data_IF_216437310473
#
_entry.id   IF_216437310473
#
_cell.length_a   1.000
_cell.length_b   1.000
_cell.length_c   1.000
_cell.angle_alpha   90.00
_cell.angle_beta   90.00
_cell.angle_gamma   90.00
#
_symmetry.space_group_name_H-M   'P 1'
#
loop_
_entity.id
_entity.type
_entity.pdbx_description
1 polymer ?
#
# COMPACT_ATOMS: atom_id res chain seq x y z
N UNK A 1 25.68 35.11 1.86
CA UNK A 1 24.94 34.03 3.19
C UNK A 1 23.84 34.97 2.84
N UNK A 2 22.55 34.06 2.57
CA UNK A 2 21.35 34.12 2.37
C UNK A 2 21.17 34.00 3.64
N UNK A 3 20.13 34.59 4.98
CA UNK A 3 19.53 34.29 6.18
C UNK A 3 18.66 33.12 5.83
N UNK A 4 18.45 31.87 5.71
CA UNK A 4 17.58 31.28 5.40
C UNK A 4 16.69 31.73 6.47
N UNK A 5 15.20 32.58 5.91
CA UNK A 5 14.54 32.23 6.98
C UNK A 5 13.72 31.97 7.39
N UNK A 6 13.66 31.36 8.99
CA UNK A 6 13.31 30.21 9.42
C UNK A 6 12.49 30.05 9.53
N UNK A 7 11.65 29.02 9.19
CA UNK A 7 10.05 28.57 9.43
C UNK A 7 9.37 28.81 10.30
N UNK A 8 8.31 29.14 10.11
CA UNK A 8 7.13 29.41 11.48
C UNK A 8 5.88 28.92 11.33
N UNK A 9 5.06 28.62 12.80
CA UNK A 9 4.18 27.01 12.43
C UNK A 9 3.12 28.38 11.74
N UNK A 10 2.60 27.89 10.55
CA UNK A 10 1.51 28.02 9.93
C UNK A 10 1.57 28.51 8.63
N UNK A 11 3.19 28.61 8.06
CA UNK A 11 3.87 28.75 7.00
C UNK A 11 3.34 28.20 5.99
N UNK A 12 3.00 26.13 5.64
CA UNK A 12 2.70 25.57 5.21
C UNK A 12 1.29 26.13 4.59
N UNK A 13 0.51 26.66 5.92
CA UNK A 13 -0.81 26.75 5.94
C UNK A 13 -1.21 27.62 4.92
N UNK A 14 -0.28 28.70 5.44
CA UNK A 14 -0.20 30.48 4.28
C UNK A 14 0.04 30.00 2.61
N UNK A 15 1.21 29.13 2.43
CA UNK A 15 0.88 28.50 1.16
C UNK A 15 -0.24 27.85 0.48
N UNK A 16 -1.45 27.43 1.29
CA UNK A 16 -2.33 26.75 1.21
C UNK A 16 -2.26 25.26 0.51
N UNK A 17 -1.00 24.56 1.59
CA UNK A 17 -0.94 22.82 1.66
C UNK A 17 -1.63 22.59 2.42
N UNK A 18 -1.91 23.35 4.18
CA UNK A 18 -2.90 22.50 5.07
C UNK A 18 -4.05 23.21 4.67
N UNK A 19 -4.57 21.52 4.91
CA UNK A 19 -6.51 21.48 4.10
C UNK A 19 -6.64 20.17 5.34
N UNK A 20 -8.41 20.12 5.62
CA UNK A 20 -9.03 19.12 5.87
C UNK A 20 -8.54 17.49 5.41
N UNK A 21 -8.31 17.60 4.47
CA UNK A 21 -7.45 16.41 4.10
C UNK A 21 -6.36 15.50 5.09
N UNK A 22 -5.99 14.51 4.40
CA UNK A 22 -5.00 13.27 5.30
C UNK A 22 -3.71 13.67 4.98
N UNK A 23 -3.47 14.36 3.54
CA UNK A 23 -2.42 15.16 3.09
C UNK A 23 -2.38 16.02 3.65
N UNK A 24 -3.09 17.43 4.11
CA UNK A 24 -2.59 18.45 4.54
C UNK A 24 -2.77 18.32 6.42
N UNK A 25 -3.10 17.73 7.06
CA UNK A 25 -2.96 17.33 7.83
C UNK A 25 -1.06 16.63 8.11
N UNK A 26 -0.68 15.89 7.33
CA UNK A 26 0.15 15.36 7.33
C UNK A 26 1.57 16.44 6.80
N UNK A 27 0.93 17.08 5.92
CA UNK A 27 2.35 18.78 6.17
C UNK A 27 2.43 19.52 7.47
N UNK A 28 1.13 19.82 8.11
CA UNK A 28 0.97 20.42 9.26
C UNK A 28 1.78 19.59 10.08
N UNK A 29 2.32 17.95 10.24
CA UNK A 29 3.15 17.72 11.60
C UNK A 29 4.38 17.41 10.74
N UNK A 30 5.10 17.70 9.37
CA UNK A 30 5.76 18.05 8.90
C UNK A 30 6.32 19.00 9.17
N UNK A 31 6.10 20.31 9.13
CA UNK A 31 6.20 21.62 9.67
C UNK A 31 6.46 21.47 11.37
N UNK A 32 5.71 21.06 11.80
CA UNK A 32 5.34 20.86 13.25
C UNK A 32 6.55 19.70 13.50
N UNK A 33 7.24 18.99 13.19
CA UNK A 33 8.25 18.42 13.79
C UNK A 33 9.29 18.77 13.43
N UNK A 34 9.87 19.45 11.87
CA UNK A 34 10.76 20.71 11.53
C UNK A 34 11.12 21.58 12.23
N UNK A 35 10.03 22.35 12.83
CA UNK A 35 9.87 23.64 13.42
C UNK A 35 10.51 23.70 15.04
N UNK A 36 9.98 22.77 15.52
CA UNK A 36 9.91 21.84 17.04
C UNK A 36 10.93 21.30 17.40
N UNK A 37 11.90 20.60 16.31
CA UNK A 37 13.00 19.76 16.59
C UNK A 37 14.76 20.43 16.08
N UNK A 38 13.85 21.71 14.66
CA UNK A 38 15.51 22.29 14.12
C UNK A 38 15.62 20.96 12.97
N UNK A 39 15.51 20.03 13.01
CA UNK A 39 16.12 18.91 12.06
C UNK A 39 16.17 19.30 10.38
N UNK A 40 17.03 19.24 9.66
CA UNK A 40 16.67 19.54 8.24
C UNK A 40 15.76 18.90 7.78
N UNK A 41 15.09 19.38 6.69
CA UNK A 41 13.86 17.99 6.20
C UNK A 41 14.01 16.73 5.54
N UNK A 42 15.05 16.10 5.08
CA UNK A 42 14.94 14.88 5.38
C UNK A 42 14.90 14.05 6.50
N UNK A 43 15.74 14.85 7.14
CA UNK A 43 15.56 13.98 8.47
C UNK A 43 13.92 14.37 9.12
N UNK A 44 13.40 14.82 9.25
CA UNK A 44 12.43 15.42 9.54
C UNK A 44 10.89 14.45 8.67
N UNK A 45 11.54 14.08 7.58
CA UNK A 45 10.48 13.42 6.59
C UNK A 45 10.50 11.93 7.15
N UNK A 46 12.00 11.40 7.82
CA UNK A 46 12.29 10.46 7.78
C UNK A 46 11.78 10.04 9.14
N UNK A 47 11.99 10.65 10.28
CA UNK A 47 11.44 10.53 11.86
C UNK A 47 9.91 10.87 11.56
N UNK A 48 9.30 11.60 11.11
CA UNK A 48 7.72 11.73 10.66
C UNK A 48 7.22 10.34 10.24
N UNK A 49 7.80 9.52 9.45
CA UNK A 49 7.75 8.36 9.14
C UNK A 49 7.74 7.30 9.53
N UNK A 50 8.91 7.12 10.63
CA UNK A 50 8.93 6.32 11.79
C UNK A 50 8.57 6.18 12.65
N UNK A 51 7.69 7.70 13.56
CA UNK A 51 7.08 7.87 14.13
C UNK A 51 5.67 7.57 13.71
N UNK A 52 4.89 7.70 12.65
CA UNK A 52 3.28 7.48 12.22
C UNK A 52 3.30 5.67 12.02
N UNK A 53 4.64 5.13 11.28
CA UNK A 53 4.66 3.98 10.98
C UNK A 53 4.51 3.13 12.68
N UNK A 54 5.37 3.69 13.18
CA UNK A 54 5.49 2.94 15.15
C UNK A 54 4.44 2.74 15.35
N UNK A 55 3.43 4.31 15.45
CA UNK A 55 1.78 4.61 15.82
C UNK A 55 0.80 3.20 15.18
N UNK A 56 0.71 3.14 14.18
CA UNK A 56 0.46 2.43 13.02
C UNK A 56 0.62 0.61 13.30
N UNK A 57 1.97 0.90 13.97
CA UNK A 57 1.96 -1.23 14.22
C UNK A 57 0.62 -1.62 14.67
N UNK A 58 0.17 -1.59 15.74
CA UNK A 58 -0.41 -2.33 16.72
C UNK A 58 -2.12 -2.18 16.02
N UNK A 59 -2.19 -1.59 15.11
CA UNK A 59 -3.20 -1.41 14.19
C UNK A 59 -3.41 -2.74 13.19
N UNK A 60 -1.80 -2.28 12.25
CA UNK A 60 -1.90 -2.97 11.28
C UNK A 60 -1.92 -4.72 11.71
N UNK A 61 -1.22 -4.92 13.06
CA UNK A 61 -0.55 -6.19 13.49
C UNK A 61 -2.06 -6.76 13.92
N UNK A 62 -3.15 -5.98 14.33
CA UNK A 62 -4.36 -6.84 14.86
C UNK A 62 -5.45 -7.18 13.61
N UNK A 63 -5.05 -6.03 12.70
CA UNK A 63 -5.59 -6.35 11.13
C UNK A 63 -4.85 -7.65 10.45
N UNK A 64 -3.77 -7.49 10.66
CA UNK A 64 -3.19 -8.62 9.64
C UNK A 64 -3.83 -10.40 10.71
N UNK A 65 -3.60 -9.83 11.91
CA UNK A 65 -4.78 -11.28 12.43
C UNK A 65 -6.60 -11.64 11.94
N UNK A 66 -6.55 -10.52 11.75
CA UNK A 66 -8.30 -10.81 11.23
C UNK A 66 -8.28 -11.32 9.66
N UNK A 67 -7.51 -10.50 9.20
CA UNK A 67 -7.56 -10.83 7.39
C UNK A 67 -6.70 -12.48 7.30
N UNK A 68 -5.98 -12.72 8.26
CA UNK A 68 -5.58 -14.57 8.27
C UNK A 68 -6.81 -15.30 8.49
N UNK A 69 -7.88 -14.91 9.59
CA UNK A 69 -8.62 -15.37 9.97
C UNK A 69 -9.77 -15.75 8.73
N UNK A 70 -10.28 -14.45 8.62
CA UNK A 70 -10.46 -14.32 7.45
C UNK A 70 -10.45 -15.19 5.65
N UNK A 71 -9.10 -15.11 5.62
CA UNK A 71 -8.73 -16.33 4.63
C UNK A 71 -8.74 -17.57 5.25
N UNK A 72 -8.42 -17.73 6.02
CA UNK A 72 -9.07 -19.02 6.33
C UNK A 72 -10.28 -19.83 6.29
N UNK A 73 -11.25 -19.01 6.48
CA UNK A 73 -12.61 -18.87 7.17
C UNK A 73 -13.04 -19.15 5.46
N UNK A 74 -12.35 -18.33 4.39
CA UNK A 74 -12.91 -18.53 2.88
C UNK A 74 -12.44 -19.32 2.44
N UNK A 75 -11.09 -20.44 2.65
CA UNK A 75 -11.01 -21.23 2.09
C UNK A 75 -11.34 -22.81 2.96
N UNK A 76 -11.91 -23.04 3.65
CA UNK A 76 -13.02 -23.46 4.58
C UNK A 76 -13.97 -23.05 3.85
N UNK A 77 -15.19 -22.53 2.99
CA UNK A 77 -16.09 -22.29 2.65
C UNK A 77 -16.24 -22.66 1.38
N UNK A 78 -14.64 -22.70 0.59
CA UNK A 78 -14.49 -22.69 -0.73
C UNK A 78 -14.97 -21.30 -1.10
N UNK A 79 -15.04 -20.22 -0.46
CA UNK A 79 -15.59 -18.58 -1.34
C UNK A 79 -14.25 -18.01 -1.96
N UNK A 80 -13.55 -18.54 -3.01
CA UNK A 80 -12.45 -18.02 -3.32
C UNK A 80 -12.48 -15.87 -3.71
N UNK A 81 -12.81 -15.58 -3.36
CA UNK A 81 -13.06 -13.73 -3.72
C UNK A 81 -12.06 -13.36 -3.92
N UNK A 82 -11.11 -13.17 -4.75
CA UNK A 82 -9.82 -12.47 -4.18
C UNK A 82 -9.63 -11.21 -3.81
N UNK A 83 -11.02 -10.09 -4.24
CA UNK A 83 -11.00 -8.93 -3.51
C UNK A 83 -11.01 -9.05 -1.83
N UNK A 84 -11.88 -9.97 -1.48
CA UNK A 84 -11.37 -10.26 0.17
C UNK A 84 -10.10 -10.27 0.67
N UNK A 85 -9.57 -10.51 -0.09
CA UNK A 85 -7.84 -11.42 0.26
C UNK A 85 -6.63 -10.47 -0.24
N UNK A 86 -7.70 -8.97 -0.90
CA UNK A 86 -6.84 -7.97 -1.18
C UNK A 86 -7.08 -7.00 -0.01
N UNK A 87 -7.70 -6.71 0.69
CA UNK A 87 -8.05 -5.76 2.22
C UNK A 87 -6.52 -5.64 2.67
N UNK A 88 -5.71 -6.56 3.24
CA UNK A 88 -4.77 -6.09 3.53
C UNK A 88 -3.74 -4.85 2.98
N UNK A 89 -3.42 -5.50 1.86
CA UNK A 89 -2.42 -4.42 1.31
C UNK A 89 -3.02 -3.07 1.07
N UNK A 90 -4.66 -2.59 0.69
CA UNK A 90 -5.39 -1.42 0.32
C UNK A 90 -5.26 -0.53 1.49
N UNK A 91 -4.88 -1.34 2.74
CA UNK A 91 -4.76 -0.58 4.34
C UNK A 91 -3.89 0.36 4.05
N UNK A 92 -2.86 0.13 3.29
CA UNK A 92 -1.54 0.63 3.62
C UNK A 92 -1.26 1.89 2.33
N UNK A 93 -2.54 1.67 1.56
CA UNK A 93 -2.27 2.60 0.65
C UNK A 93 -2.85 3.99 0.79
N UNK A 94 -3.56 4.06 1.92
CA UNK A 94 -3.82 5.74 2.43
C UNK A 94 -2.80 6.40 2.85
N UNK A 95 -1.58 5.69 3.79
CA UNK A 95 -0.83 6.62 4.32
C UNK A 95 0.07 7.09 2.96
N UNK A 96 0.54 5.98 2.41
CA UNK A 96 1.72 6.28 1.06
C UNK A 96 0.95 7.24 0.24
N UNK A 97 0.03 7.15 -0.22
CA UNK A 97 -0.80 8.04 -1.35
C UNK A 97 -0.62 9.72 -0.14
N UNK A 98 -1.02 9.70 0.95
CA UNK A 98 -0.58 10.99 1.83
C UNK A 98 0.33 11.18 1.64
N UNK A 99 1.41 10.76 1.54
CA UNK A 99 2.80 10.85 2.03
C UNK A 99 3.49 11.41 0.54
N UNK A 100 3.21 10.55 -0.38
CA UNK A 100 3.44 10.76 -2.23
C UNK A 100 3.16 12.30 -2.42
N UNK A 101 1.45 12.21 -1.99
CA UNK A 101 1.17 13.96 -2.16
C UNK A 101 1.35 15.00 -1.89
N UNK A 102 1.74 14.97 -0.23
CA UNK A 102 2.13 16.17 0.63
C UNK A 102 3.82 16.58 0.05
N UNK A 103 5.06 15.52 -0.11
CA UNK A 103 5.95 15.86 -0.46
C UNK A 103 6.06 16.51 -1.74
N UNK A 104 5.01 15.72 -2.58
CA UNK A 104 5.21 16.38 -4.49
C UNK A 104 4.69 17.86 -4.01
N UNK A 105 3.59 17.89 -3.84
CA UNK A 105 2.73 19.39 -3.17
C UNK A 105 4.11 20.17 -2.96
N UNK A 106 4.48 19.91 -1.60
CA UNK A 106 5.63 20.56 -1.21
C UNK A 106 7.34 20.66 -1.75
N UNK A 107 7.43 19.71 -3.14
CA UNK A 107 8.30 19.69 -3.89
C UNK A 107 7.87 21.05 -4.72
N UNK A 108 6.92 20.86 -5.28
CA UNK A 108 6.38 21.79 -6.81
C UNK A 108 6.18 23.30 -5.83
N UNK A 109 6.18 23.33 -4.87
CA UNK A 109 5.89 25.33 -4.20
C UNK A 109 7.06 25.37 -3.70
N UNK A 110 7.50 26.43 -3.22
CA UNK A 110 8.53 27.09 -2.83
C UNK A 110 8.71 27.22 -1.55
N UNK A 111 8.51 25.73 -1.09
CA UNK A 111 8.61 25.44 0.60
C UNK A 111 10.18 26.26 1.09
N UNK A 112 10.12 26.77 2.02
CA UNK A 112 11.43 27.06 2.48
C UNK A 112 12.14 26.49 3.36
N UNK A 113 13.58 26.42 2.55
CA UNK A 113 14.80 25.72 2.86
C UNK A 113 13.88 23.96 2.43
N UNK A 114 13.20 23.87 1.69
CA UNK A 114 13.65 22.43 0.59
C UNK A 114 14.55 22.20 0.14
N UNK A 115 14.92 23.18 -0.77
CA UNK A 115 15.71 23.30 -1.71
C UNK A 115 17.15 23.07 -0.91
N UNK A 116 17.72 23.24 -0.11
CA UNK A 116 18.55 23.07 0.64
C UNK A 116 18.82 21.92 2.23
N UNK A 117 17.50 21.58 2.31
CA UNK A 117 16.98 20.63 3.14
C UNK A 117 17.63 18.71 3.16
N UNK A 118 17.98 18.98 2.18
CA UNK A 118 18.95 17.66 1.69
C UNK A 118 20.02 17.07 2.58
N UNK A 119 20.68 16.03 1.72
CA UNK A 119 21.84 15.70 2.82
C UNK A 119 22.90 15.03 1.49
N UNK A 120 24.06 14.73 1.94
CA UNK A 120 25.14 14.46 1.17
C UNK A 120 25.11 14.78 -0.96
N UNK A 121 24.29 13.81 -1.50
CA UNK A 121 24.72 14.18 -2.93
C UNK A 121 23.63 14.23 -3.77
N UNK A 122 21.99 14.61 -2.88
CA UNK A 122 21.14 15.20 -2.87
C UNK A 122 20.37 16.52 -2.20
N UNK A 123 21.29 17.31 -2.24
CA UNK A 123 20.79 18.25 -1.06
C UNK A 123 19.36 19.30 -1.42
N UNK A 124 18.99 19.37 -2.92
CA UNK A 124 17.69 19.23 -3.27
C UNK A 124 16.62 18.47 -3.25
N UNK A 125 15.95 18.52 -2.52
CA UNK A 125 14.92 17.82 -2.18
C UNK A 125 13.41 17.65 -3.51
N UNK A 126 13.62 19.03 -4.44
CA UNK A 126 12.24 19.46 -4.79
C UNK A 126 12.77 18.80 -6.25
N UNK A 127 13.98 18.74 -6.96
CA UNK A 127 14.44 17.86 -7.98
C UNK A 127 14.93 16.89 -7.44
N UNK A 128 14.53 16.31 -9.28
CA UNK A 128 15.09 14.57 -9.03
C UNK A 128 17.16 14.50 -8.77
N UNK A 129 16.85 13.35 -8.40
CA UNK A 129 18.49 12.77 -7.45
C UNK A 129 19.60 12.91 -9.12
N UNK A 130 20.14 13.81 -9.27
CA UNK A 130 20.69 14.13 -10.65
C UNK A 130 21.76 12.75 -10.85
N UNK A 131 22.13 12.38 -10.03
CA UNK A 131 22.88 10.64 -10.00
C UNK A 131 21.73 9.25 -9.78
N UNK A 132 20.58 9.23 -9.93
CA UNK A 132 19.87 8.08 -9.86
C UNK A 132 19.81 6.99 -8.42
N UNK A 133 20.87 6.82 -8.08
CA UNK A 133 20.83 6.57 -6.25
C UNK A 133 19.82 6.22 -5.93
N UNK A 134 19.09 7.50 -5.86
CA UNK A 134 17.54 7.52 -5.07
C UNK A 134 16.93 6.55 -5.38
N UNK A 135 16.10 6.55 -6.65
CA UNK A 135 15.32 5.58 -7.30
C UNK A 135 15.32 3.99 -7.34
N UNK A 136 17.16 3.84 -7.55
CA UNK A 136 17.97 2.33 -8.02
C UNK A 136 17.70 2.02 -6.51
N UNK A 137 18.13 2.23 -5.53
CA UNK A 137 17.73 2.19 -4.01
C UNK A 137 16.71 2.07 -3.54
N UNK A 138 15.34 3.09 -3.90
CA UNK A 138 14.02 2.49 -3.67
C UNK A 138 13.39 0.94 -4.16
N UNK A 139 14.20 1.04 -5.15
CA UNK A 139 13.77 -0.18 -5.96
C UNK A 139 14.59 -1.45 -5.55
N UNK A 140 15.55 -1.46 -5.12
CA UNK A 140 16.22 -2.50 -4.42
C UNK A 140 15.78 -2.71 -2.80
N UNK A 141 15.31 -1.66 -2.40
CA UNK A 141 14.76 -2.09 -0.98
C UNK A 141 13.39 -2.68 -1.37
N UNK A 142 12.53 -2.31 -1.98
CA UNK A 142 11.27 -2.68 -2.46
C UNK A 142 11.22 -4.67 -2.69
N UNK A 143 12.22 -4.60 -3.64
CA UNK A 143 13.07 -6.29 -3.88
C UNK A 143 13.15 -6.56 -2.71
N UNK A 144 13.99 -6.29 -1.58
CA UNK A 144 14.54 -6.84 -0.26
C UNK A 144 12.82 -7.25 0.52
N UNK A 145 11.91 -6.30 0.30
CA UNK A 145 11.00 -6.34 1.58
C UNK A 145 10.06 -7.63 0.98
N UNK A 146 9.74 -7.89 -0.29
CA UNK A 146 9.00 -8.51 -1.13
C UNK A 146 10.05 -9.90 -1.18
N UNK A 147 11.22 -9.94 -1.18
CA UNK A 147 11.62 -11.45 -0.82
C UNK A 147 11.59 -12.19 0.57
N UNK A 148 11.96 -10.93 1.80
CA UNK A 148 12.01 -10.91 2.94
C UNK A 148 10.36 -11.37 3.52
N UNK A 149 9.23 -11.04 2.60
CA UNK A 149 7.74 -10.75 3.10
C UNK A 149 7.24 -12.34 2.58
N UNK A 150 7.43 -12.38 1.56
CA UNK A 150 6.97 -13.52 0.94
C UNK A 150 7.56 -15.16 1.55
N UNK A 151 7.79 -15.12 2.31
CA UNK A 151 7.64 -16.36 3.30
C UNK A 151 6.91 -16.02 4.26
N UNK A 152 6.77 -15.24 5.10
CA UNK A 152 6.22 -14.31 6.57
C UNK A 152 4.36 -14.73 6.01
N UNK A 153 4.27 -14.64 5.25
CA UNK A 153 3.01 -14.90 4.39
C UNK A 153 2.15 -16.35 4.83
N UNK A 154 2.79 -17.73 5.01
CA UNK A 154 2.35 -19.13 4.83
C UNK A 154 2.29 -20.19 3.47
N UNK A 155 1.96 -18.68 2.30
CA UNK A 155 1.26 -18.88 1.16
C UNK A 155 2.92 -18.89 0.21
N UNK A 156 3.34 -20.07 -0.56
CA UNK A 156 4.12 -19.60 -1.56
C UNK A 156 3.60 -18.99 -2.32
N UNK A 157 4.32 -18.18 -2.94
CA UNK A 157 3.58 -17.31 -3.73
C UNK A 157 4.26 -18.32 -5.52
N UNK A 158 3.53 -18.13 -6.03
CA UNK A 158 4.21 -18.86 -7.45
C UNK A 158 5.25 -18.23 -7.95
N UNK A 159 5.97 -18.99 -8.63
CA UNK A 159 7.29 -18.43 -9.42
C UNK A 159 6.89 -17.79 -10.62
N UNK A 160 6.25 -17.67 -10.77
CA UNK A 160 5.87 -16.73 -12.12
C UNK A 160 5.48 -15.24 -11.37
N UNK A 161 4.79 -15.06 -10.27
CA UNK A 161 4.31 -14.22 -9.64
C UNK A 161 5.56 -12.97 -9.26
N UNK A 162 6.37 -14.25 -8.57
CA UNK A 162 7.45 -13.29 -8.28
C UNK A 162 8.76 -12.55 -9.34
N UNK A 163 8.78 -13.45 -10.25
CA UNK A 163 9.41 -13.03 -11.68
C UNK A 163 8.74 -11.94 -11.84
N UNK A 164 6.95 -11.73 -12.36
CA UNK A 164 6.08 -10.55 -12.62
C UNK A 164 6.75 -9.09 -11.61
N UNK A 165 6.78 -9.21 -10.42
CA UNK A 165 7.14 -8.79 -9.29
C UNK A 165 8.31 -7.94 -9.04
N UNK A 166 9.51 -8.90 -9.81
CA UNK A 166 10.90 -8.41 -10.09
C UNK A 166 10.73 -7.59 -10.85
N UNK A 167 10.55 -7.74 -12.39
CA UNK A 167 10.53 -7.50 -13.30
C UNK A 167 9.80 -5.79 -13.58
N UNK A 168 8.83 -5.69 -12.57
CA UNK A 168 7.60 -4.72 -12.14
C UNK A 168 8.62 -3.47 -11.76
N UNK A 169 9.27 -4.30 -10.11
CA UNK A 169 10.53 -3.21 -9.37
C UNK A 169 11.51 -2.54 -10.19
N UNK A 170 11.66 -3.46 -11.09
CA UNK A 170 13.08 -3.01 -11.98
C UNK A 170 12.56 -1.64 -12.97
N UNK A 171 11.05 -2.03 -13.67
CA UNK A 171 10.71 -0.92 -14.59
C UNK A 171 10.04 0.28 -13.87
N UNK A 172 9.85 0.38 -12.47
CA UNK A 172 9.75 1.28 -11.21
C UNK A 172 10.68 2.53 -11.40
N UNK A 173 12.09 1.64 -11.50
CA UNK A 173 13.40 2.75 -11.57
C UNK A 173 13.44 3.72 -12.81
N UNK A 174 12.92 3.57 -14.12
CA UNK A 174 12.71 4.64 -15.40
C UNK A 174 11.41 5.52 -15.20
N UNK A 175 10.45 5.00 -14.33
CA UNK A 175 9.17 5.39 -14.58
C UNK A 175 9.04 6.35 -13.18
N UNK A 176 10.14 6.31 -11.82
CA UNK A 176 10.06 7.10 -11.22
C UNK A 176 11.52 8.08 -10.98
N UNK A 177 12.11 8.03 -12.38
CA UNK A 177 13.50 8.83 -11.85
C UNK A 177 13.41 10.18 -12.26
N UNK A 178 12.03 10.94 -12.15
CA UNK A 178 12.48 12.42 -12.52
C UNK A 178 11.07 12.65 -11.48
N UNK A 179 10.99 11.77 -10.13
CA UNK A 179 10.13 12.37 -9.13
C UNK A 179 11.44 13.52 -8.36
N UNK A 180 10.86 14.13 -7.55
CA UNK A 180 11.19 14.54 -6.20
C UNK A 180 12.07 13.99 -5.44
N UNK A 181 13.42 14.17 -5.24
CA UNK A 181 14.36 13.26 -3.72
C UNK A 181 13.42 13.26 -2.50
N UNK A 182 12.34 14.61 -2.45
CA UNK A 182 11.97 14.56 -1.22
C UNK A 182 11.07 13.15 -0.86
N UNK A 183 10.02 12.88 -2.18
CA UNK A 183 9.63 11.46 -2.51
C UNK A 183 10.30 9.82 -1.29
N UNK A 184 11.73 10.02 -2.46
CA UNK A 184 12.73 8.59 -2.24
C UNK A 184 13.21 8.67 -0.75
N UNK A 185 13.13 9.93 0.13
CA UNK A 185 13.49 9.92 1.64
C UNK A 185 12.28 9.41 2.21
N UNK A 186 11.14 9.45 2.01
CA UNK A 186 10.17 8.75 2.63
C UNK A 186 10.30 7.38 1.67
N UNK A 187 10.13 6.98 0.67
CA UNK A 187 10.49 5.49 0.40
C UNK A 187 11.52 4.73 1.04
N UNK A 188 12.36 5.39 0.67
CA UNK A 188 13.51 4.51 1.76
C UNK A 188 13.75 4.20 3.03
N UNK A 189 12.95 5.32 3.61
CA UNK A 189 12.60 5.19 5.40
C UNK A 189 11.45 3.92 5.56
N UNK A 190 10.77 4.14 4.59
CA UNK A 190 9.25 3.50 4.51
C UNK A 190 10.30 1.53 4.51
N UNK A 191 10.63 1.65 3.12
CA UNK A 191 11.25 0.07 3.23
C UNK A 191 11.97 -0.42 3.99
N UNK A 192 13.22 0.37 4.95
CA UNK A 192 14.16 -0.10 5.95
C UNK A 192 12.93 -0.09 7.42
N UNK A 193 12.00 0.56 7.40
CA UNK A 193 11.06 0.33 8.37
C UNK A 193 10.70 -0.72 8.06
N UNK A 194 9.47 -1.10 7.00
CA UNK A 194 9.38 -2.51 6.92
C UNK A 194 9.91 -3.66 6.48
N UNK A 195 11.16 -3.35 5.84
CA UNK A 195 11.91 -4.59 6.03
C UNK A 195 12.54 -4.50 7.85
N UNK A 196 12.81 -4.01 8.63
CA UNK A 196 13.14 -4.14 10.31
C UNK A 196 11.71 -4.85 10.76
N UNK A 197 10.82 -4.60 10.15
CA UNK A 197 9.07 -4.66 10.84
C UNK A 197 8.64 -6.39 10.76
N UNK A 198 9.74 -7.08 9.15
CA UNK A 198 9.42 -7.80 8.84
C UNK A 198 10.09 -8.92 9.73
N UNK A 199 11.52 -8.78 10.03
CA UNK A 199 12.55 -9.20 11.01
C UNK A 199 12.46 -9.37 12.21
N UNK A 200 12.02 -8.46 12.51
CA UNK A 200 11.38 -8.14 14.19
C UNK A 200 10.18 -9.60 14.42
N UNK A 201 9.07 -9.26 13.08
CA UNK A 201 7.90 -10.30 13.32
C UNK A 201 7.65 -11.71 13.10
N UNK A 202 9.28 -12.04 12.45
CA UNK A 202 9.81 -13.12 12.11
C UNK A 202 10.68 -13.67 13.35
N UNK A 203 11.24 -13.08 14.24
CA UNK A 203 11.84 -13.59 15.49
C UNK A 203 10.87 -14.58 16.16
N UNK A 204 11.25 -15.60 16.52
CA UNK A 204 10.50 -16.56 17.56
C UNK A 204 10.39 -15.49 18.86
N UNK A 205 11.24 -15.03 19.35
CA UNK A 205 10.53 -14.28 20.56
C UNK A 205 9.64 -13.52 20.76
N UNK A 206 9.53 -13.24 19.54
CA UNK A 206 8.24 -11.70 19.22
C UNK A 206 7.61 -12.70 18.93
N UNK A 207 7.44 -13.70 18.06
CA UNK A 207 5.68 -14.61 17.52
C UNK A 207 5.24 -15.24 19.05
N UNK A 208 6.84 -16.01 19.51
CA UNK A 208 6.14 -16.40 21.43
C UNK A 208 5.37 -15.47 22.13
N UNK A 209 5.77 -14.36 22.29
CA UNK A 209 5.19 -12.89 22.69
C UNK A 209 3.98 -12.58 22.65
N UNK A 210 3.36 -12.53 21.64
CA UNK A 210 2.31 -12.35 20.83
C UNK A 210 1.42 -13.25 20.26
N UNK A 211 1.41 -14.58 20.47
CA UNK A 211 1.40 -15.36 20.43
C UNK A 211 0.65 -15.74 18.88
N UNK A 212 0.93 -15.42 17.80
CA UNK A 212 1.32 -15.67 16.51
C UNK A 212 1.62 -16.71 16.29
N UNK A 213 0.24 -17.51 15.65
CA UNK A 213 0.25 -19.07 15.57
C UNK A 213 1.52 -18.89 13.80
N UNK A 214 2.04 -20.31 14.50
CA UNK A 214 2.86 -20.99 13.34
C UNK A 214 2.60 -20.92 12.23
N UNK A 215 3.06 -20.54 11.23
CA UNK A 215 2.36 -20.54 9.76
C UNK A 215 2.68 -22.22 9.49
N UNK A 216 1.53 -22.89 9.43
CA UNK A 216 1.72 -24.47 9.76
C UNK A 216 2.30 -24.41 7.88
N UNK A 217 3.59 -25.45 8.49
CA UNK A 217 3.83 -26.36 7.03
C UNK A 217 3.04 -26.72 6.60
N UNK A 218 2.41 -26.68 5.82
CA UNK A 218 1.32 -27.69 4.47
C UNK A 218 2.28 -29.00 4.31
N UNK A 219 2.48 -30.00 4.56
CA UNK A 219 3.48 -30.89 3.76
C UNK A 219 3.51 -30.70 2.77
N UNK A 220 4.18 -30.86 1.72
CA UNK A 220 3.94 -30.30 0.02
C UNK A 220 2.87 -31.55 0.05
N UNK A 221 1.97 -31.13 -0.89
CA UNK A 221 1.10 -32.54 -1.49
C UNK A 221 2.14 -33.80 -1.96
N UNK A 222 1.82 -34.43 -1.37
CA UNK A 222 2.55 -35.95 -2.23
C UNK A 222 2.56 -36.38 -3.47
N UNK A 223 1.78 -35.65 -4.17
CA UNK A 223 1.03 -35.26 -5.72
C UNK A 223 1.16 -33.91 -6.27
N UNK A 224 2.41 -33.61 -6.75
CA UNK A 224 2.25 -32.34 -7.67
C UNK A 224 1.13 -31.94 -8.41
N UNK A 225 0.20 -31.04 -8.16
CA UNK A 225 -1.21 -30.94 -8.73
C UNK A 225 -0.24 -30.00 -9.43
N UNK A 226 -0.68 -30.06 -10.95
CA UNK A 226 -0.22 -29.48 -12.13
C UNK A 226 -0.83 -28.03 -11.71
N UNK A 227 -0.37 -27.12 -11.66
CA UNK A 227 -1.19 -25.83 -11.64
C UNK A 227 -0.96 -25.21 -13.06
N UNK A 228 -2.43 -24.92 -13.61
CA UNK A 228 -2.59 -24.68 -14.44
C UNK A 228 -1.65 -23.33 -15.06
N UNK A 229 -1.55 -23.66 -15.95
CA UNK A 229 -0.04 -22.54 -16.62
C UNK A 229 -1.31 -21.22 -16.51
N UNK A 230 -0.20 -19.72 -16.15
CA UNK A 230 -1.11 -18.78 -16.35
C UNK A 230 -1.84 -18.00 -16.92
N UNK A 231 -1.96 -18.72 -18.53
CA UNK A 231 -2.65 -18.00 -19.15
C UNK A 231 -4.18 -19.04 -18.95
N UNK A 232 -4.18 -20.55 -18.62
CA UNK A 232 -4.99 -20.74 -18.12
C UNK A 232 -6.07 -20.67 -16.76
N UNK A 233 -5.00 -20.20 -16.07
CA UNK A 233 -5.76 -19.69 -14.82
C UNK A 233 -5.91 -18.15 -15.12
N UNK A 234 -5.56 -17.14 -15.74
CA UNK A 234 -6.35 -16.10 -16.09
C UNK A 234 -7.51 -16.54 -17.04
N UNK A 235 -7.66 -17.22 -18.25
CA UNK A 235 -8.44 -17.40 -18.97
C UNK A 235 -10.19 -18.21 -17.93
N UNK A 236 -9.62 -19.45 -17.01
CA UNK A 236 -10.40 -19.83 -16.39
C UNK A 236 -11.32 -18.81 -15.46
N UNK A 237 -10.28 -17.50 -14.41
CA UNK A 237 -10.72 -16.60 -14.42
C UNK A 237 -12.00 -15.73 -14.83
N UNK A 238 -11.11 -15.21 -15.66
CA UNK A 238 -11.46 -14.55 -16.81
C UNK A 238 -13.43 -14.90 -17.22
N UNK A 239 -13.50 -15.83 -17.68
CA UNK A 239 -14.46 -16.83 -18.03
C UNK A 239 -15.52 -17.34 -16.76
N UNK A 240 -14.49 -17.78 -15.49
CA UNK A 240 -15.93 -17.39 -14.62
C UNK A 240 -16.54 -16.42 -14.06
N UNK A 241 -15.48 -15.28 -14.31
CA UNK A 241 -16.64 -13.23 -13.83
C UNK A 241 -17.27 -13.64 -15.26
N UNK A 242 -17.17 -13.89 -15.94
CA UNK A 242 -18.37 -13.63 -18.01
C UNK A 242 -19.12 -14.63 -16.92
N UNK A 243 -19.41 -15.63 -16.49
CA UNK A 243 -20.63 -16.66 -16.04
C UNK A 243 -21.46 -16.45 -14.91
N UNK A 244 -20.49 -15.74 -14.02
CA UNK A 244 -20.86 -15.15 -12.52
C UNK A 244 -22.11 -13.40 -12.75
N UNK A 245 -21.87 -13.02 -13.85
CA UNK A 245 -22.31 -11.86 -14.27
C UNK A 245 -23.01 -11.91 -14.88
N UNK A 246 -23.61 -13.04 -16.22
CA UNK A 246 -24.47 -13.77 -16.67
C UNK A 246 -25.68 -13.65 -15.77
N UNK A 247 -25.56 -14.96 -14.80
CA UNK A 247 -25.79 -15.57 -13.57
C UNK A 247 -26.65 -14.49 -12.86
N UNK A 248 -26.09 -13.40 -12.74
CA UNK A 248 -26.38 -12.20 -11.87
C UNK A 248 -27.54 -11.27 -12.98
N UNK A 249 -26.94 -11.12 -13.86
CA UNK A 249 -28.03 -10.12 -14.86
C UNK A 249 -29.66 -11.23 -15.11
N UNK A 250 -29.41 -12.67 -15.62
CA UNK A 250 -30.26 -13.52 -15.15
C UNK A 250 -31.59 -13.80 -13.90
N UNK A 251 -30.73 -13.38 -13.11
CA UNK A 251 -31.31 -13.54 -11.38
C UNK A 251 -32.43 -12.15 -12.07
N UNK A 252 -31.58 -10.78 -11.76
CA UNK A 252 -31.97 -9.71 -12.41
C UNK A 252 -33.38 -9.41 -13.10
N UNK A 253 -33.44 -10.38 -14.46
CA UNK A 253 -34.29 -10.37 -15.06
C UNK A 253 -35.50 -11.12 -14.99
N UNK A 254 -35.34 -12.17 -13.99
CA UNK A 254 -36.32 -13.10 -13.65
C UNK A 254 -36.92 -12.04 -12.35
N UNK A 255 -36.56 -11.56 -11.65
CA UNK A 255 -36.76 -10.83 -10.81
C UNK A 255 -38.16 -9.40 -11.30
N UNK A 256 -37.78 -8.65 -12.18
CA UNK A 256 -38.29 -7.87 -13.08
C UNK A 256 -39.46 -8.48 -13.52
N UNK A 257 -38.81 -9.57 -14.05
CA UNK A 257 -40.57 -10.63 -15.02
C UNK A 257 -41.69 -10.67 -13.98
N UNK A 258 -41.08 -11.25 -12.63
CA UNK A 258 -42.17 -11.63 -11.60
C UNK A 258 -42.52 -10.06 -11.11
N UNK A 259 -41.97 -9.31 -10.83
CA UNK A 259 -42.26 -7.79 -10.51
C UNK A 259 -43.43 -7.57 -11.42
N UNK A 260 -43.07 -7.21 -12.92
CA UNK A 260 -44.29 -7.34 -13.94
C UNK A 260 -45.23 -8.19 -14.00
N UNK A 261 -45.34 -9.19 -13.39
CA UNK A 261 -46.20 -10.19 -13.63
C UNK A 261 -46.96 -9.88 -12.17
N UNK A 262 -46.72 -9.67 -11.18
CA UNK A 262 -47.71 -9.06 -9.87
C UNK A 262 -48.21 -7.94 -10.08
N UNK A 263 -47.71 -6.94 -10.65
CA UNK A 263 -48.13 -5.71 -11.07
C UNK A 263 -49.37 -5.72 -12.34
N UNK A 264 -49.14 -6.66 -13.41
CA UNK A 264 -50.35 -6.75 -14.23
C UNK A 264 -51.46 -7.65 -13.42
N UNK A 265 -51.32 -8.56 -12.54
CA UNK A 265 -52.04 -9.17 -11.75
C UNK A 265 -52.83 -8.42 -10.73
N UNK A 266 -52.11 -7.42 -10.24
CA UNK A 266 -53.01 -6.17 -9.75
C UNK A 266 -53.78 -5.47 -10.08
N UNK A 267 -53.54 -4.99 -11.57
CA UNK A 267 -54.28 -4.60 -12.18
C UNK A 267 -55.55 -4.89 -12.91
N UNK A 268 -55.11 -6.17 -12.87
CA UNK A 268 -56.49 -6.77 -13.53
C UNK A 268 -57.34 -6.82 -12.37
N UNK A 269 -57.33 -7.00 -10.80
CA UNK A 269 -57.71 -6.95 -9.89
C UNK A 269 -58.23 -5.95 -9.45
N UNK A 270 -58.19 -5.06 -9.79
CA UNK A 270 -58.86 -3.41 -10.06
C UNK A 270 -59.68 -2.86 -10.99
N UNK A 271 -60.13 -3.60 -12.05
CA UNK A 271 -60.33 -3.90 -13.15
C UNK A 271 -61.85 -4.14 -12.97
N UNK A 272 -61.86 -5.62 -12.34
CA UNK A 272 -63.49 -6.14 -11.83
C UNK A 272 -63.91 -4.98 -10.39
#
# INVERSE_FOLDING_TARGET
>A
SITQVAMKYGDLKAMGLVNFSPVGALESVLEAVHISTGLPWWATIAATTVAIRTALVPFIVKLQGNTARLHNELFAKNDCNPLKSLMLPLLQAPVMISFYLALRDMANLPVPQFKEGGIAWFTDLTIADPTYVLPVASSLGFLAIMELGSEAGGVAQPKAMKNVMRVMAVAMVPLTMNFPSAIFVYWLTSNVFTASQILFFKAPAVRKFFNIPQLMNHPKPKVAVKQPGFMESFKASYEGGLAAKQKEIAVAKDRENKMAAQKLRRQNRKRI
#
